data_IF_119275726421
#
_entry.id   IF_119275726421
#
_cell.length_a   1.000
_cell.length_b   1.000
_cell.length_c   1.000
_cell.angle_alpha   90.00
_cell.angle_beta   90.00
_cell.angle_gamma   90.00
#
_symmetry.space_group_name_H-M   'P 1'
#
loop_
_entity.id
_entity.type
_entity.pdbx_description
1 polymer ?
#
# COMPACT_ATOMS: atom_id res chain seq x y z
N UNK A 1 13.55 2.10 -3.67
CA UNK A 1 12.48 1.62 -3.39
C UNK A 1 11.42 2.60 -3.90
N UNK A 2 10.40 2.19 -4.25
CA UNK A 2 9.66 3.14 -4.52
C UNK A 2 8.07 2.44 -4.08
N UNK A 3 7.25 3.23 -2.92
CA UNK A 3 6.38 2.91 -2.57
C UNK A 3 5.36 3.96 -2.32
N UNK A 4 3.78 2.88 -2.61
CA UNK A 4 1.96 3.24 -3.08
C UNK A 4 1.54 3.50 -1.88
N UNK A 5 1.40 4.85 -1.50
CA UNK A 5 1.00 5.35 -0.20
C UNK A 5 -0.75 5.72 -0.72
N UNK A 6 -1.38 4.79 0.04
CA UNK A 6 -3.11 5.23 0.07
C UNK A 6 -3.50 5.13 1.03
N UNK A 7 -3.48 5.17 2.00
CA UNK A 7 -3.74 5.77 3.59
C UNK A 7 -3.83 6.89 3.25
N UNK A 8 -5.31 7.39 3.80
CA UNK A 8 -5.54 9.20 4.41
C UNK A 8 -4.76 8.93 5.74
N UNK A 9 -4.50 8.11 6.50
CA UNK A 9 -3.93 8.55 7.95
C UNK A 9 -2.59 8.32 8.05
N UNK A 10 -1.72 8.27 7.28
CA UNK A 10 -0.52 7.98 7.11
C UNK A 10 -0.11 9.51 6.97
N UNK A 11 0.98 9.72 8.28
CA UNK A 11 1.73 11.04 7.89
C UNK A 11 0.63 11.78 8.44
N UNK A 12 -0.40 11.33 8.98
CA UNK A 12 -1.30 13.10 9.34
C UNK A 12 -1.11 13.34 10.89
N UNK A 13 -1.05 12.30 11.72
CA UNK A 13 -0.07 13.05 12.47
C UNK A 13 0.98 13.28 13.19
N UNK A 14 2.27 12.41 12.10
CA UNK A 14 3.62 12.75 12.25
C UNK A 14 4.03 12.03 10.75
N UNK A 15 4.43 13.60 10.38
CA UNK A 15 5.44 13.19 8.81
C UNK A 15 6.95 12.88 9.27
N UNK A 16 7.26 12.23 10.26
CA UNK A 16 8.79 11.60 10.05
C UNK A 16 8.79 10.22 9.65
N UNK A 17 7.99 9.21 9.22
CA UNK A 17 8.17 8.10 8.60
C UNK A 17 8.22 8.42 7.00
N UNK A 18 7.17 9.37 6.93
CA UNK A 18 7.66 9.41 5.11
C UNK A 18 8.70 10.29 5.11
N UNK A 19 9.37 11.30 5.96
CA UNK A 19 10.40 12.11 6.03
C UNK A 19 11.58 11.20 5.58
N UNK A 20 11.51 9.76 6.51
CA UNK A 20 12.21 9.24 6.87
C UNK A 20 12.82 8.16 5.65
N UNK A 21 11.61 8.05 4.57
CA UNK A 21 11.64 6.98 3.25
C UNK A 21 12.14 8.14 2.19
N UNK A 22 12.22 9.24 2.39
CA UNK A 22 12.38 10.52 1.01
C UNK A 22 14.35 10.43 1.32
N UNK A 23 14.52 10.79 2.78
CA UNK A 23 15.92 10.49 3.20
C UNK A 23 16.20 9.23 2.75
N UNK A 24 16.21 8.40 2.48
CA UNK A 24 16.53 7.14 2.21
C UNK A 24 16.59 6.96 0.33
N UNK A 25 16.07 7.87 -0.26
CA UNK A 25 16.05 8.10 -1.30
C UNK A 25 15.19 7.53 -1.90
N UNK A 26 14.09 6.78 -1.34
CA UNK A 26 12.33 6.03 -1.76
C UNK A 26 12.21 6.84 -2.45
N UNK A 27 11.10 6.58 -3.45
CA UNK A 27 10.35 7.47 -4.01
C UNK A 27 9.03 7.44 -3.64
N UNK A 28 8.14 8.38 -3.62
CA UNK A 28 6.52 8.26 -2.80
C UNK A 28 5.56 8.54 -3.85
N UNK A 29 4.69 7.38 -4.15
CA UNK A 29 3.13 7.79 -4.94
C UNK A 29 2.26 8.08 -3.94
N UNK A 30 1.63 8.95 -4.11
CA UNK A 30 0.73 8.85 -3.37
C UNK A 30 -0.57 8.86 -4.08
N UNK A 31 -1.79 8.72 -3.63
CA UNK A 31 -2.87 8.63 -4.54
C UNK A 31 -3.52 9.96 -4.99
N UNK A 32 -3.34 9.85 -6.37
CA UNK A 32 -3.92 10.60 -7.13
C UNK A 32 -5.02 11.16 -7.49
N UNK A 33 -6.10 9.89 -6.74
CA UNK A 33 -7.54 9.92 -6.88
C UNK A 33 -8.52 10.78 -6.34
N UNK A 34 -8.11 11.00 -5.16
CA UNK A 34 -8.62 11.69 -4.07
C UNK A 34 -10.02 10.88 -3.24
N UNK A 35 -9.62 9.92 -3.58
CA UNK A 35 -10.86 8.70 -3.00
C UNK A 35 -10.09 7.50 -2.81
N UNK A 36 -11.11 6.71 -2.37
CA UNK A 36 -10.56 5.20 -2.10
C UNK A 36 -10.66 4.95 -3.69
N UNK A 37 -9.13 4.37 -3.70
CA UNK A 37 -9.39 3.40 -5.95
C UNK A 37 -9.98 2.10 -5.52
N UNK A 38 -10.75 2.11 -6.91
CA UNK A 38 -11.05 0.77 -7.27
C UNK A 38 -10.46 -0.04 -7.76
N UNK A 39 -10.53 -1.03 -8.07
CA UNK A 39 -9.97 -1.84 -8.00
C UNK A 39 -9.17 -1.80 -9.42
N UNK A 40 -9.86 -1.24 -10.41
CA UNK A 40 -9.05 -0.84 -11.59
C UNK A 40 -8.13 -0.04 -11.35
N UNK A 41 -8.45 0.93 -10.82
CA UNK A 41 -7.08 2.06 -10.30
C UNK A 41 -6.02 1.80 -9.55
N UNK A 42 -5.85 0.66 -8.65
CA UNK A 42 -5.27 0.29 -7.98
C UNK A 42 -4.68 -0.80 -9.08
N UNK A 43 -5.15 -1.30 -10.22
CA UNK A 43 -4.56 -1.84 -11.00
C UNK A 43 -3.54 -0.89 -12.14
N UNK A 44 -3.93 0.30 -11.91
CA UNK A 44 -3.01 1.06 -13.05
C UNK A 44 -2.41 1.47 -12.60
N UNK A 45 -1.92 1.59 -10.69
CA UNK A 45 -1.05 2.27 -9.97
C UNK A 45 -0.27 1.26 -9.03
N UNK A 46 -0.12 0.14 -9.43
CA UNK A 46 0.92 -0.80 -8.87
C UNK A 46 2.38 -1.08 -9.64
N UNK A 47 2.03 -1.39 -10.88
CA UNK A 47 2.91 -1.93 -11.88
C UNK A 47 4.34 -1.17 -11.03
N UNK A 48 5.41 -1.81 -10.94
CA UNK A 48 6.70 -1.61 -10.69
C UNK A 48 6.92 -0.45 -9.10
N UNK A 49 5.74 -0.67 -7.93
CA UNK A 49 5.70 -0.72 -6.86
C UNK A 49 6.38 -1.93 -5.98
N UNK A 50 7.37 -1.27 -5.46
CA UNK A 50 7.79 -2.17 -4.26
C UNK A 50 6.96 -2.28 -2.71
N UNK A 51 5.94 -1.46 -2.70
CA UNK A 51 5.72 -1.57 -0.83
C UNK A 51 4.40 -0.66 -1.22
N UNK A 52 3.61 -0.78 -0.27
CA UNK A 52 2.17 -0.58 -0.29
C UNK A 52 1.53 0.26 0.99
N UNK A 53 1.66 1.23 0.90
CA UNK A 53 0.91 1.78 2.70
C UNK A 53 -0.19 1.81 2.15
N UNK A 54 -1.64 0.39 2.69
CA UNK A 54 -2.85 0.58 2.22
C UNK A 54 -3.28 1.20 3.14
N UNK A 55 -4.45 1.98 2.70
CA UNK A 55 -5.96 2.42 3.50
C UNK A 55 -6.78 1.57 3.11
N UNK A 56 -8.00 1.64 2.79
CA UNK A 56 -9.10 1.28 2.86
C UNK A 56 -9.51 0.30 1.01
N UNK A 57 -8.15 0.91 0.37
CA UNK A 57 -8.22 0.95 -0.94
C UNK A 57 -8.40 -1.17 -1.41
N UNK A 58 -8.54 -1.59 -2.41
CA UNK A 58 -8.71 -2.82 -2.67
C UNK A 58 -7.30 -3.46 -3.27
N UNK A 59 -6.97 -4.58 -2.59
CA UNK A 59 -5.65 -5.55 -2.93
C UNK A 59 -6.31 -7.42 -3.33
N UNK A 60 -6.74 -6.97 -4.41
CA UNK A 60 -7.38 -8.28 -5.55
C UNK A 60 -6.30 -8.97 -5.75
N UNK A 61 -6.73 -10.61 -5.98
CA UNK A 61 -5.82 -11.44 -6.86
C UNK A 61 -5.17 -10.59 -7.89
N UNK A 62 -6.55 -9.98 -8.67
CA UNK A 62 -6.07 -9.12 -10.26
C UNK A 62 -5.21 -8.09 -10.17
N UNK A 63 -5.12 -7.28 -8.83
CA UNK A 63 -4.32 -6.23 -8.41
C UNK A 63 -2.99 -6.90 -8.15
N UNK A 64 -3.09 -7.95 -7.54
CA UNK A 64 -1.39 -8.41 -7.04
C UNK A 64 -1.60 -9.05 -8.52
N UNK A 65 -1.91 -9.32 -9.63
CA UNK A 65 -1.19 -9.89 -10.42
C UNK A 65 -0.73 -8.83 -11.69
N UNK A 66 -1.22 -7.37 -11.39
CA UNK A 66 -0.15 -6.28 -11.65
C UNK A 66 0.53 -5.77 -10.55
N UNK A 67 0.97 -6.17 -10.01
CA UNK A 67 2.09 -5.52 -9.01
C UNK A 67 3.32 -6.99 -9.13
N UNK A 68 4.01 -6.63 -10.23
CA UNK A 68 5.14 -6.99 -10.37
C UNK A 68 6.50 -6.90 -9.54
N UNK A 69 6.58 -6.25 -8.91
CA UNK A 69 7.90 -6.02 -8.13
C UNK A 69 7.17 -5.87 -5.99
N UNK A 70 6.35 -5.84 -5.81
CA UNK A 70 5.53 -5.90 -4.49
C UNK A 70 6.04 -6.86 -3.76
N UNK A 71 6.58 -6.63 -2.50
CA UNK A 71 7.26 -7.64 -1.94
C UNK A 71 6.38 -7.36 -0.05
N UNK A 72 5.82 -6.26 -0.36
CA UNK A 72 5.17 -5.63 1.15
C UNK A 72 3.92 -5.23 1.10
N UNK A 73 2.97 -5.36 1.97
CA UNK A 73 1.86 -4.74 1.77
C UNK A 73 1.71 -4.21 3.60
N UNK A 74 1.76 -2.80 3.86
CA UNK A 74 1.23 -2.23 5.10
C UNK A 74 0.24 -2.09 5.33
N UNK A 75 -0.89 -2.98 5.69
CA UNK A 75 -2.41 -2.11 5.77
C UNK A 75 -2.95 -1.32 7.16
N UNK A 76 -2.81 -0.05 7.06
CA UNK A 76 -2.36 0.96 7.95
C UNK A 76 -4.34 1.50 8.42
N UNK A 77 -4.51 0.57 9.59
CA UNK A 77 -6.44 1.08 9.82
C UNK A 77 -6.13 -0.71 10.83
N UNK A 78 -8.04 -1.46 10.56
CA UNK A 78 -8.22 -2.51 11.08
C UNK A 78 -8.99 -3.25 10.00
N UNK A 79 -8.39 -4.26 10.34
CA UNK A 79 -9.00 -5.59 9.21
C UNK A 79 -8.21 -5.79 8.64
N UNK A 80 -8.07 -6.44 7.59
CA UNK A 80 -7.35 -6.71 5.81
C UNK A 80 -8.57 -7.74 5.23
N UNK A 81 -9.64 -7.21 5.22
CA UNK A 81 -10.80 -7.60 4.25
C UNK A 81 -10.72 -7.17 2.96
N UNK A 82 -9.91 -5.94 3.08
CA UNK A 82 -9.55 -5.77 1.58
C UNK A 82 -8.41 -5.92 0.82
N UNK A 83 -7.34 -7.32 1.43
CA UNK A 83 -6.24 -7.90 0.75
C UNK A 83 -7.09 -8.76 0.87
N UNK A 84 -6.29 -10.00 -0.88
CA UNK A 84 -6.40 -11.16 -0.67
C UNK A 84 -5.28 -11.82 -0.21
N UNK A 85 -5.24 -12.16 1.23
CA UNK A 85 -3.57 -12.18 2.02
C UNK A 85 -3.27 -13.57 1.42
N UNK A 86 -4.57 -14.24 1.33
CA UNK A 86 -3.99 -15.55 0.78
C UNK A 86 -3.44 -15.56 -0.61
N UNK A 87 -3.77 -14.89 -1.62
CA UNK A 87 -2.98 -14.88 -2.85
C UNK A 87 -1.22 -14.07 -2.73
N UNK A 88 -1.62 -12.78 -1.44
CA UNK A 88 -0.32 -12.42 -1.16
C UNK A 88 0.86 -13.39 -0.71
N UNK A 89 0.47 -14.32 0.16
CA UNK A 89 1.38 -14.97 0.69
C UNK A 89 2.00 -15.96 -0.51
N UNK A 90 1.23 -16.82 -1.07
CA UNK A 90 1.39 -17.70 -2.11
C UNK A 90 2.45 -16.98 -3.03
N UNK A 91 2.60 -15.73 -2.73
CA UNK A 91 3.26 -14.87 -4.25
C UNK A 91 4.93 -14.24 -3.17
N UNK A 92 4.55 -14.85 -2.04
CA UNK A 92 5.72 -14.25 -1.09
C UNK A 92 5.58 -12.64 -0.50
N UNK A 93 4.52 -11.91 -0.47
CA UNK A 93 4.62 -10.57 -0.13
C UNK A 93 4.03 -10.87 0.85
N UNK A 94 4.86 -10.31 1.80
CA UNK A 94 4.10 -10.13 3.15
C UNK A 94 3.22 -9.27 3.73
N UNK A 95 2.65 -9.03 4.41
CA UNK A 95 0.90 -8.52 4.79
C UNK A 95 0.96 -8.41 6.13
N UNK A 96 1.74 -7.08 6.68
CA UNK A 96 1.15 -6.08 7.84
C UNK A 96 0.40 -5.53 8.12
N UNK A 97 -0.22 -5.31 9.24
CA UNK A 97 -1.21 -4.26 9.70
C UNK A 97 -0.57 -3.51 10.85
N UNK A 98 -0.74 -2.58 10.32
CA UNK A 98 -0.46 -0.93 11.48
C UNK A 98 -1.79 -0.84 12.21
N UNK A 99 -1.88 -0.88 13.31
CA UNK A 99 -3.46 -0.15 14.08
C UNK A 99 -2.94 1.42 13.98
N UNK A 100 -3.74 1.93 13.56
CA UNK A 100 -4.02 3.42 13.71
C UNK A 100 -4.51 4.00 15.02
N UNK A 101 -3.91 3.32 16.44
CA UNK A 101 -4.71 3.59 17.33
C UNK A 101 -4.02 5.06 17.98
N UNK A 102 -5.03 5.43 18.41
CA UNK A 102 -5.05 6.62 19.62
C UNK A 102 -6.00 7.02 19.94
#
# INVERSE_FOLDING_TARGET
MKVLITSNSFGKFDEAPRKRMLDLGWELLDNRYHHIMSEEEMMNEVPGVDAIILGSDIVSKRVLDKADKLKIISRYGVGIDNIDTAEAEKRGIAVTVTKNCN
#
